data_IF_973293833490
#
_entry.id   IF_973293833490
#
_cell.length_a   1.000
_cell.length_b   1.000
_cell.length_c   1.000
_cell.angle_alpha   90.00
_cell.angle_beta   90.00
_cell.angle_gamma   90.00
#
_symmetry.space_group_name_H-M   'P 1'
#
loop_
_entity.id
_entity.type
_entity.pdbx_description
1 polymer ?
#
# COMPACT_ATOMS: atom_id res chain seq x y z
N UNK A 1 -3.92 10.61 10.22
CA UNK A 1 -3.42 9.59 10.45
C UNK A 1 -2.20 9.76 9.46
N UNK A 2 -1.08 8.81 9.61
CA UNK A 2 -0.34 8.90 8.99
C UNK A 2 -0.13 7.37 8.33
N UNK A 3 0.11 7.57 6.91
CA UNK A 3 0.37 6.33 5.58
C UNK A 3 1.38 6.20 5.15
N UNK A 4 2.14 5.40 5.27
CA UNK A 4 3.59 5.09 4.64
C UNK A 4 3.38 3.76 3.65
N UNK A 5 3.19 4.26 2.53
CA UNK A 5 3.13 3.13 1.45
C UNK A 5 4.86 2.16 1.37
N UNK A 6 5.44 1.62 2.25
CA UNK A 6 6.64 0.65 1.97
C UNK A 6 7.59 1.45 1.99
N UNK A 7 8.76 0.76 2.16
CA UNK A 7 10.24 0.86 1.66
C UNK A 7 11.31 1.96 2.60
N UNK A 8 10.73 1.22 3.80
CA UNK A 8 10.82 1.78 5.25
C UNK A 8 12.63 2.03 4.86
N UNK A 9 13.56 0.59 4.14
CA UNK A 9 14.75 0.73 4.23
C UNK A 9 15.17 0.64 3.04
N UNK A 10 16.43 1.31 2.54
CA UNK A 10 16.40 1.13 1.04
C UNK A 10 17.27 -0.65 0.64
N UNK A 11 17.86 -1.11 1.61
CA UNK A 11 18.26 -2.72 1.77
C UNK A 11 18.02 -3.47 2.67
N UNK A 12 16.55 -2.82 3.18
CA UNK A 12 15.74 -3.87 3.89
C UNK A 12 15.38 -5.60 3.74
N UNK A 13 15.46 -6.32 2.14
CA UNK A 13 15.38 -7.03 2.26
C UNK A 13 16.87 -8.05 2.08
N UNK A 14 18.00 -7.44 2.42
CA UNK A 14 18.98 -7.85 3.00
C UNK A 14 19.69 -7.78 4.20
N UNK A 15 18.92 -6.97 4.97
CA UNK A 15 18.85 -7.02 6.51
C UNK A 15 18.72 -8.54 6.78
N UNK A 16 19.62 -8.55 8.24
CA UNK A 16 19.44 -9.09 8.88
C UNK A 16 18.78 -9.19 10.29
N UNK A 17 17.82 -10.09 10.76
CA UNK A 17 16.20 -9.68 12.13
C UNK A 17 17.23 -8.55 12.90
N UNK A 18 18.44 -8.44 13.37
CA UNK A 18 18.72 -7.72 14.72
C UNK A 18 19.29 -6.08 13.68
N UNK A 19 19.75 -6.07 12.65
CA UNK A 19 19.66 -4.78 11.81
C UNK A 19 18.40 -4.34 11.58
N UNK A 20 17.49 -5.21 11.36
CA UNK A 20 16.08 -4.60 11.21
C UNK A 20 15.15 -4.14 12.08
N UNK A 21 15.94 -4.13 13.28
CA UNK A 21 15.40 -3.88 14.54
C UNK A 21 15.71 -2.68 14.45
N UNK A 22 16.87 -2.21 14.41
CA UNK A 22 17.45 -0.87 14.40
C UNK A 22 16.99 -0.05 13.13
N UNK A 23 16.54 -0.47 12.16
CA UNK A 23 15.92 0.36 11.12
C UNK A 23 14.61 0.56 11.77
N UNK A 24 14.00 -0.19 12.43
CA UNK A 24 12.15 -0.05 13.05
C UNK A 24 12.60 1.00 13.92
N UNK A 25 13.45 1.40 14.99
CA UNK A 25 14.34 2.30 16.10
C UNK A 25 14.44 3.37 15.59
N UNK A 26 15.10 3.32 14.42
CA UNK A 26 15.73 4.49 13.57
C UNK A 26 13.98 5.55 13.36
N UNK A 27 13.57 4.32 12.80
CA UNK A 27 12.20 4.81 11.65
C UNK A 27 10.82 5.42 12.67
N UNK A 28 10.92 4.58 14.08
CA UNK A 28 10.21 5.55 14.78
C UNK A 28 10.73 6.64 15.58
N UNK A 29 11.94 6.62 15.64
CA UNK A 29 12.22 8.36 15.62
C UNK A 29 12.23 8.89 15.19
N UNK A 30 12.24 8.84 14.20
CA UNK A 30 11.67 9.72 12.92
C UNK A 30 10.58 10.54 12.84
N UNK A 31 9.60 9.43 13.23
CA UNK A 31 8.11 9.02 13.81
C UNK A 31 7.59 10.14 14.88
N UNK A 32 8.59 10.11 15.78
CA UNK A 32 8.52 10.73 16.97
C UNK A 32 7.21 11.87 17.03
N UNK A 33 7.48 13.05 16.58
CA UNK A 33 6.76 14.23 16.39
C UNK A 33 5.18 13.80 15.78
N UNK A 34 4.85 12.52 15.36
CA UNK A 34 3.70 11.91 14.72
C UNK A 34 3.14 11.20 15.20
N UNK A 35 3.45 10.38 16.52
CA UNK A 35 3.01 9.20 17.34
C UNK A 35 1.93 9.40 17.40
N UNK A 36 1.33 10.40 17.88
CA UNK A 36 0.07 10.38 18.36
C UNK A 36 -0.82 10.55 16.98
N UNK A 37 -0.44 10.24 16.03
CA UNK A 37 -1.68 10.28 14.78
C UNK A 37 -1.53 8.38 14.69
N UNK A 38 -2.98 7.70 14.94
CA UNK A 38 -2.72 6.07 14.16
C UNK A 38 -1.77 5.88 12.81
N UNK A 39 -0.75 5.14 12.69
CA UNK A 39 0.13 4.74 11.96
C UNK A 39 -0.40 3.80 11.41
N UNK A 40 -0.28 3.47 9.66
CA UNK A 40 -0.06 2.38 8.78
C UNK A 40 0.84 1.91 8.09
N UNK A 41 1.62 1.08 8.14
CA UNK A 41 2.11 1.46 7.14
C UNK A 41 2.27 -0.72 6.61
N UNK A 42 2.57 -0.43 5.08
CA UNK A 42 2.79 -1.58 4.26
C UNK A 42 3.79 -1.64 4.00
N UNK A 43 3.98 -3.24 3.08
CA UNK A 43 5.84 -3.73 2.18
C UNK A 43 6.13 -3.07 1.61
N UNK A 44 6.86 -2.80 1.48
CA UNK A 44 7.62 -2.46 -0.23
C UNK A 44 8.52 -3.15 -0.50
N UNK A 45 9.07 -3.33 -1.89
CA UNK A 45 10.13 -4.23 -2.11
C UNK A 45 11.14 -4.23 -1.46
N UNK A 46 11.97 -2.97 -1.08
CA UNK A 46 13.07 -2.91 -0.57
C UNK A 46 12.61 -3.24 0.96
N UNK A 47 11.98 -3.87 1.53
CA UNK A 47 11.75 -4.29 2.94
C UNK A 47 11.79 -6.02 2.57
N UNK A 48 11.12 -6.47 1.61
CA UNK A 48 10.94 -7.78 1.61
C UNK A 48 11.69 -8.77 0.29
N UNK A 49 12.21 -8.09 -0.42
CA UNK A 49 12.77 -8.52 -1.56
C UNK A 49 11.70 -8.66 -2.83
N UNK A 50 12.69 -9.02 -3.94
CA UNK A 50 12.13 -9.59 -5.55
C UNK A 50 11.26 -10.63 -5.02
N UNK A 51 10.73 -11.11 -5.96
CA UNK A 51 10.34 -12.57 -6.24
C UNK A 51 10.86 -14.04 -6.09
N UNK A 52 12.52 -13.86 -5.96
CA UNK A 52 13.22 -14.72 -5.48
C UNK A 52 13.61 -14.78 -4.13
N UNK A 53 13.65 -13.40 -3.70
CA UNK A 53 13.62 -13.70 -2.28
C UNK A 53 12.51 -13.28 -1.13
N UNK A 54 11.31 -13.34 -1.78
CA UNK A 54 10.02 -13.55 -1.29
C UNK A 54 9.62 -14.76 -0.11
N UNK A 55 9.39 -14.49 0.62
CA UNK A 55 9.54 -15.48 2.01
C UNK A 55 8.45 -15.40 3.00
N UNK A 56 7.60 -16.15 3.44
CA UNK A 56 6.06 -16.07 4.13
C UNK A 56 6.69 -16.04 5.50
N UNK A 57 7.74 -16.37 5.82
CA UNK A 57 8.42 -16.22 7.50
C UNK A 57 8.70 -14.80 7.64
N UNK A 58 9.57 -14.18 7.19
CA UNK A 58 9.87 -13.20 6.79
C UNK A 58 8.97 -11.95 6.74
N UNK A 59 7.92 -12.21 5.59
CA UNK A 59 7.17 -11.59 5.71
C UNK A 59 6.42 -11.20 7.22
N UNK A 60 5.92 -12.42 7.42
CA UNK A 60 5.00 -12.49 8.48
C UNK A 60 5.97 -11.93 9.69
N UNK A 61 7.23 -12.12 10.11
CA UNK A 61 8.28 -11.31 11.29
C UNK A 61 7.90 -9.84 11.25
N UNK A 62 8.47 -9.25 9.75
CA UNK A 62 8.83 -8.10 9.38
C UNK A 62 7.16 -7.25 9.72
N UNK A 63 6.09 -7.92 9.16
CA UNK A 63 4.19 -7.45 9.09
C UNK A 63 4.43 -7.39 10.52
N UNK A 64 4.85 -8.26 11.44
CA UNK A 64 4.25 -8.32 12.88
C UNK A 64 4.67 -7.18 13.75
N UNK A 65 6.13 -5.97 13.20
CA UNK A 65 6.16 -4.66 13.73
C UNK A 65 5.34 -3.76 13.76
N UNK A 66 4.66 -4.23 12.51
CA UNK A 66 3.75 -2.85 11.82
C UNK A 66 2.14 -3.09 12.48
N UNK A 67 1.09 -2.01 13.20
CA UNK A 67 0.16 -1.90 13.15
C UNK A 67 -0.86 -2.51 12.06
N UNK A 68 -1.66 -3.60 12.37
CA UNK A 68 -2.99 -3.60 11.35
C UNK A 68 -2.00 -4.44 10.41
N UNK A 69 -1.27 -5.30 10.25
CA UNK A 69 -0.63 -5.81 9.38
C UNK A 69 -1.36 -7.57 9.57
N UNK A 70 -1.46 -8.43 9.07
CA UNK A 70 -1.49 -9.87 9.13
C UNK A 70 -0.29 -10.54 8.61
N UNK A 71 -0.44 -12.27 8.39
CA UNK A 71 0.89 -12.86 8.23
C UNK A 71 1.24 -12.19 6.82
N UNK A 72 0.29 -12.21 6.00
CA UNK A 72 0.91 -11.69 4.60
C UNK A 72 1.07 -10.33 4.24
N UNK A 73 1.57 -9.53 5.13
CA UNK A 73 1.39 -8.39 5.18
C UNK A 73 0.67 -7.57 4.49
N UNK A 74 -0.91 -7.94 4.57
CA UNK A 74 -1.96 -7.25 4.03
C UNK A 74 -2.66 -6.85 5.39
N UNK A 75 -3.56 -5.38 5.26
CA UNK A 75 -4.45 -5.20 6.62
C UNK A 75 -5.61 -4.46 6.06
N UNK A 76 -7.02 -4.41 6.63
CA UNK A 76 -7.84 -3.83 6.65
C UNK A 76 -8.52 -3.14 7.86
N UNK A 77 -8.68 -1.85 8.00
CA UNK A 77 -9.01 -0.71 8.87
C UNK A 77 -10.35 0.39 8.32
N UNK A 78 -11.19 1.01 9.03
CA UNK A 78 -11.73 2.40 9.18
C UNK A 78 -11.58 3.17 10.20
N UNK A 79 -11.56 4.32 8.93
CA UNK A 79 -11.78 5.62 9.73
C UNK A 79 -13.08 6.13 9.12
N UNK A 80 -13.59 6.64 10.52
CA UNK A 80 -14.86 8.04 10.26
C UNK A 80 -15.44 7.21 8.97
N UNK A 81 -16.28 5.90 8.60
CA UNK A 81 -16.99 5.67 7.83
C UNK A 81 -16.16 5.21 6.32
N UNK A 82 -14.92 5.35 6.25
CA UNK A 82 -14.41 5.03 5.23
C UNK A 82 -13.45 3.63 5.52
N UNK A 83 -13.45 2.86 4.45
CA UNK A 83 -12.72 1.56 4.60
C UNK A 83 -11.71 1.69 4.14
N UNK A 84 -10.11 1.20 4.37
CA UNK A 84 -8.93 1.05 3.87
C UNK A 84 -8.83 -0.30 3.75
N UNK A 85 -7.95 -0.55 2.59
CA UNK A 85 -7.35 -2.30 2.33
C UNK A 85 -6.00 -2.40 1.65
N UNK A 86 -5.04 -2.56 2.62
CA UNK A 86 -3.77 -2.65 2.08
C UNK A 86 -3.47 -4.51 1.49
N UNK A 87 -2.75 -4.13 0.50
CA UNK A 87 -1.79 -5.42 0.00
C UNK A 87 -0.65 -5.45 -0.03
N UNK A 88 0.06 -6.36 -0.01
CA UNK A 88 0.80 -7.21 -0.05
C UNK A 88 1.20 -7.01 -1.62
N UNK A 89 1.61 -6.04 -2.32
CA UNK A 89 1.73 -5.69 -3.60
C UNK A 89 3.25 -6.53 -4.41
N UNK A 90 3.92 -6.65 -3.74
CA UNK A 90 5.28 -7.48 -4.12
C UNK A 90 4.46 -8.70 -4.28
N UNK A 91 4.30 -9.69 -3.76
CA UNK A 91 3.09 -11.04 -3.35
C UNK A 91 2.41 -10.56 -4.90
N UNK A 92 1.37 -10.02 -4.84
CA UNK A 92 0.63 -9.84 -5.93
C UNK A 92 1.44 -9.60 -7.46
N UNK A 93 2.67 -9.21 -7.70
CA UNK A 93 3.55 -8.90 -8.29
C UNK A 93 3.98 -10.63 -8.64
N UNK A 94 4.39 -11.31 -7.66
CA UNK A 94 5.76 -12.67 -8.26
C UNK A 94 4.27 -13.75 -8.29
N UNK A 95 3.51 -13.31 -8.78
CA UNK A 95 2.15 -14.52 -9.50
C UNK A 95 1.74 -15.65 -7.95
N UNK A 96 2.68 -16.71 -8.74
CA UNK A 96 1.94 -17.55 -7.94
C UNK A 96 3.69 -17.74 -6.73
N UNK A 97 2.66 -17.83 -5.46
CA UNK A 97 3.84 -18.03 -4.12
C UNK A 97 3.01 -18.09 -2.86
N UNK A 98 3.68 -18.55 -1.95
CA UNK A 98 3.09 -18.92 -0.89
C UNK A 98 2.06 -17.71 0.13
N UNK A 99 2.07 -16.49 -0.57
CA UNK A 99 1.58 -15.96 0.06
C UNK A 99 0.03 -15.30 -1.02
N UNK A 100 0.05 -15.64 -2.04
CA UNK A 100 -1.21 -15.36 -2.85
C UNK A 100 -2.33 -15.20 -2.64
N UNK A 101 -2.69 -17.11 -2.05
CA UNK A 101 -3.63 -17.51 -1.20
C UNK A 101 -4.22 -16.56 -0.08
N UNK A 102 -3.38 -16.10 0.80
CA UNK A 102 -3.73 -15.58 1.74
C UNK A 102 -4.23 -14.20 1.79
N UNK A 103 -3.85 -13.81 0.71
CA UNK A 103 -4.12 -12.32 -0.04
C UNK A 103 -5.44 -12.02 -1.07
N UNK A 104 -5.39 -13.10 -1.65
CA UNK A 104 -6.63 -13.51 -2.39
C UNK A 104 -8.12 -13.74 -1.43
N UNK A 105 -7.96 -14.31 0.19
CA UNK A 105 -8.84 -14.50 1.40
C UNK A 105 -9.04 -13.29 1.50
N UNK A 106 -8.05 -12.38 1.56
CA UNK A 106 -8.14 -10.98 2.68
C UNK A 106 -9.35 -9.91 1.68
N UNK A 107 -9.01 -10.13 0.08
CA UNK A 107 -9.91 -9.48 -0.92
C UNK A 107 -11.25 -10.14 -0.77
N UNK A 108 -11.18 -11.38 -1.08
CA UNK A 108 -12.65 -12.13 -1.07
C UNK A 108 -13.38 -11.71 0.53
N UNK A 109 -12.74 -11.50 1.78
CA UNK A 109 -13.66 -11.56 2.48
C UNK A 109 -13.97 -10.01 2.97
N UNK A 110 -12.76 -9.04 2.64
CA UNK A 110 -12.99 -7.57 2.55
C UNK A 110 -14.50 -7.22 0.92
N UNK A 111 -14.19 -7.83 -0.01
CA UNK A 111 -15.40 -8.05 -1.02
C UNK A 111 -16.51 -8.46 0.24
N UNK A 112 -16.72 -9.71 0.54
CA UNK A 112 -18.19 -9.97 0.96
C UNK A 112 -18.83 -9.09 2.15
N UNK A 113 -17.89 -8.41 2.80
CA UNK A 113 -18.32 -7.26 3.73
C UNK A 113 -19.36 -6.06 2.87
N UNK A 114 -18.24 -5.72 2.03
CA UNK A 114 -19.15 -4.69 1.32
C UNK A 114 -20.42 -5.26 0.46
N UNK A 115 -20.52 -6.41 0.16
CA UNK A 115 -21.99 -7.51 -0.11
C UNK A 115 -23.03 -7.62 0.75
N UNK A 116 -22.17 -7.81 2.36
CA UNK A 116 -23.21 -7.98 3.35
C UNK A 116 -23.88 -7.04 3.74
N UNK A 117 -24.13 -5.72 3.02
CA UNK A 117 -24.30 -4.40 4.21
C UNK A 117 -25.60 -4.43 3.34
N UNK A 118 -25.60 -5.22 2.42
CA UNK A 118 -27.36 -4.90 1.20
C UNK A 118 -28.42 -6.06 1.79
N UNK A 119 -27.87 -6.92 2.75
CA UNK A 119 -28.80 -7.80 3.06
C UNK A 119 -28.53 -8.63 4.57
N UNK A 120 -29.18 -7.72 5.57
CA UNK A 120 -29.72 -8.02 7.06
C UNK A 120 -30.68 -7.27 7.52
N UNK A 121 -32.14 -7.60 8.03
CA UNK A 121 -32.48 -6.75 9.17
C UNK A 121 -32.09 -7.38 10.66
N UNK A 122 -31.70 -6.77 11.73
CA UNK A 122 -32.08 -6.79 12.81
C UNK A 122 -31.38 -8.23 13.34
N UNK A 123 -30.33 -7.67 14.56
CA UNK A 123 -30.20 -8.01 15.73
C UNK A 123 -28.89 -7.42 16.20
N UNK A 124 -28.60 -6.30 16.84
CA UNK A 124 -27.25 -5.90 17.87
C UNK A 124 -27.10 -6.61 19.22
N UNK A 125 -26.26 -7.28 19.07
CA UNK A 125 -25.54 -7.74 20.03
C UNK A 125 -24.33 -6.49 20.53
N UNK A 126 -24.27 -6.04 21.55
CA UNK A 126 -23.41 -4.93 21.76
C UNK A 126 -22.20 -5.45 22.20
N UNK A 127 -21.11 -5.97 21.71
CA UNK A 127 -19.81 -6.48 22.28
C UNK A 127 -18.79 -5.05 22.38
N UNK A 128 -18.36 -4.07 23.12
CA UNK A 128 -17.55 -2.59 22.74
C UNK A 128 -16.33 -3.09 22.92
N UNK A 129 -15.95 -3.01 21.45
CA UNK A 129 -14.98 -3.16 20.74
C UNK A 129 -14.22 -1.51 21.03
N UNK A 130 -13.10 -1.26 21.74
CA UNK A 130 -12.91 -0.28 21.90
C UNK A 130 -12.28 0.79 21.17
N UNK A 131 -13.07 1.37 19.95
CA UNK A 131 -12.85 2.15 19.21
C UNK A 131 -12.78 3.65 20.12
N UNK A 132 -11.51 4.16 20.24
CA UNK A 132 -11.15 5.64 20.82
C UNK A 132 -11.71 6.67 19.51
N UNK A 133 -12.89 7.28 20.13
CA UNK A 133 -13.28 8.14 19.51
C UNK A 133 -12.36 9.59 19.27
N UNK A 134 -11.77 9.68 17.92
CA UNK A 134 -10.65 10.57 17.56
C UNK A 134 -11.85 11.58 16.48
N UNK A 135 -12.07 13.25 17.19
CA UNK A 135 -12.90 14.40 16.45
C UNK A 135 -12.44 14.43 15.19
N UNK A 136 -12.07 13.61 13.81
CA UNK A 136 -11.99 13.87 12.60
C UNK A 136 -13.42 14.09 11.64
N UNK A 137 -13.60 15.29 11.09
CA UNK A 137 -14.98 16.11 10.83
C UNK A 137 -15.54 14.97 9.87
N UNK A 138 -16.62 14.68 10.47
CA UNK A 138 -17.46 13.12 9.07
C UNK A 138 -17.68 14.02 8.11
N UNK A 139 -17.08 13.44 6.95
CA UNK A 139 -17.53 13.58 5.93
C UNK A 139 -18.02 12.36 5.31
N UNK A 140 -19.41 12.20 5.44
CA UNK A 140 -20.01 10.97 5.23
C UNK A 140 -19.76 10.38 3.30
N UNK A 141 -19.03 9.46 3.18
CA UNK A 141 -18.73 8.93 2.01
C UNK A 141 -20.22 8.14 1.51
N UNK A 142 -20.62 8.72 0.44
CA UNK A 142 -21.64 8.11 0.17
C UNK A 142 -21.43 6.54 -0.18
N UNK A 143 -22.77 5.73 0.49
CA UNK A 143 -22.68 4.27 0.72
C UNK A 143 -22.58 3.91 -0.33
N UNK A 144 -21.67 3.02 -0.79
CA UNK A 144 -21.06 2.50 -2.30
C UNK A 144 -20.13 2.62 -2.98
N UNK A 145 -19.03 3.66 -2.16
CA UNK A 145 -17.89 4.06 -2.95
C UNK A 145 -16.61 3.33 -2.80
N UNK A 146 -16.72 1.66 -2.07
CA UNK A 146 -15.67 0.75 -1.94
C UNK A 146 -14.85 1.46 -1.00
N UNK A 147 -13.70 0.40 -0.90
CA UNK A 147 -12.58 0.80 0.50
C UNK A 147 -11.64 1.14 -0.51
N UNK A 148 -11.21 2.63 0.20
CA UNK A 148 -9.36 3.14 -0.25
C UNK A 148 -8.52 1.80 -0.27
N UNK A 149 -8.10 1.93 -1.32
CA UNK A 149 -7.05 0.82 -1.62
C UNK A 149 -5.29 1.42 -1.64
N UNK A 150 -4.85 0.99 -0.86
CA UNK A 150 -3.37 0.97 -0.26
C UNK A 150 -2.40 -0.15 -0.76
N UNK A 151 -1.52 0.18 -1.83
CA UNK A 151 -0.81 -0.29 -2.70
C UNK A 151 0.92 0.61 -2.30
N UNK A 152 2.02 -1.06 -2.67
CA UNK A 152 3.23 -0.18 -2.78
C UNK A 152 3.59 0.05 -4.30
N UNK A 153 2.94 -1.19 -5.34
CA UNK A 153 3.25 -0.91 -6.39
C UNK A 153 1.97 -0.37 -6.90
N UNK A 154 2.09 0.78 -7.94
CA UNK A 154 0.55 1.08 -8.61
C UNK A 154 -0.12 -0.19 -9.59
N UNK A 155 -1.34 0.17 -9.82
CA UNK A 155 -2.42 -0.73 -10.36
C UNK A 155 -1.99 -0.38 -11.89
N UNK A 156 -1.64 0.67 -12.35
CA UNK A 156 -1.47 0.88 -14.12
C UNK A 156 -0.07 1.94 -14.06
N UNK A 157 0.48 1.91 -14.81
CA UNK A 157 2.06 2.44 -15.48
C UNK A 157 1.67 3.55 -16.28
N UNK A 158 1.70 4.86 -15.83
CA UNK A 158 1.47 5.86 -16.61
C UNK A 158 2.63 6.00 -17.78
N UNK A 159 2.50 4.90 -18.84
CA UNK A 159 3.31 4.88 -19.96
C UNK A 159 3.13 6.78 -20.14
N UNK A 160 4.55 7.21 -20.08
CA UNK A 160 4.79 8.47 -20.80
C UNK A 160 4.74 8.32 -22.34
N UNK A 161 3.96 7.51 -23.05
CA UNK A 161 4.23 7.32 -24.34
C UNK A 161 2.67 8.78 -24.98
N UNK A 162 2.03 9.34 -23.96
CA UNK A 162 1.21 10.54 -24.24
C UNK A 162 1.66 12.01 -24.13
N UNK A 163 2.97 11.95 -23.52
CA UNK A 163 3.95 13.29 -23.73
C UNK A 163 4.63 13.53 -24.76
N UNK A 164 4.89 12.17 -25.31
CA UNK A 164 5.60 12.04 -26.65
C UNK A 164 4.56 12.28 -28.41
N UNK A 165 2.96 12.32 -28.02
CA UNK A 165 2.40 12.32 -29.29
C UNK A 165 1.32 13.07 -29.65
N UNK A 166 1.23 14.32 -28.69
CA UNK A 166 0.71 15.70 -29.18
C UNK A 166 1.83 16.45 -29.79
N UNK A 167 1.68 16.72 -31.19
CA UNK A 167 1.66 17.59 -32.12
C UNK A 167 0.54 18.97 -32.01
N UNK A 168 0.56 19.68 -31.02
CA UNK A 168 0.38 20.81 -30.66
C UNK A 168 1.21 21.79 -30.55
N UNK A 169 0.98 22.93 -31.47
CA UNK A 169 1.61 23.98 -32.30
C UNK A 169 2.81 24.92 -31.05
N UNK A 170 3.66 25.11 -31.37
CA UNK A 170 4.88 25.87 -30.91
C UNK A 170 4.43 26.95 -30.31
N UNK A 171 4.18 27.11 -28.61
CA UNK A 171 4.09 28.44 -28.25
C UNK A 171 5.34 28.31 -27.42
N UNK A 172 6.11 29.58 -27.30
CA UNK A 172 7.34 29.94 -26.37
C UNK A 172 7.30 30.16 -25.47
N UNK A 173 6.93 29.10 -23.93
CA UNK A 173 7.13 29.86 -22.65
C UNK A 173 7.89 29.06 -22.22
N UNK A 174 9.69 29.32 -22.77
CA UNK A 174 10.60 28.88 -22.05
C UNK A 174 11.21 29.00 -20.61
N UNK A 175 10.84 28.09 -19.84
CA UNK A 175 11.82 28.35 -18.40
C UNK A 175 11.25 27.55 -17.33
N UNK A 176 11.24 26.37 -17.95
CA UNK A 176 11.38 25.11 -16.56
C UNK A 176 13.20 24.92 -16.12
N UNK A 177 13.53 24.85 -15.27
CA UNK A 177 15.06 25.22 -14.89
C UNK A 177 15.36 23.99 -14.98
N UNK A 178 16.53 22.96 -15.82
CA UNK A 178 16.98 21.94 -16.61
C UNK A 178 17.37 21.27 -15.05
N UNK A 179 17.33 21.66 -13.50
CA UNK A 179 17.45 21.08 -12.22
C UNK A 179 16.23 19.94 -12.24
N UNK A 180 15.30 20.23 -12.86
CA UNK A 180 13.54 18.96 -12.46
C UNK A 180 14.33 17.62 -13.13
N UNK A 181 14.65 17.39 -14.41
CA UNK A 181 15.30 16.28 -14.92
C UNK A 181 16.17 15.92 -14.34
N UNK A 182 17.54 16.89 -13.88
CA UNK A 182 18.37 16.34 -13.45
C UNK A 182 18.21 16.03 -12.00
N UNK A 183 17.04 16.28 -10.94
CA UNK A 183 16.32 15.91 -9.75
C UNK A 183 16.10 14.27 -9.79
N UNK A 184 15.61 13.68 -11.12
CA UNK A 184 14.53 12.79 -11.27
C UNK A 184 16.57 11.70 -11.26
N UNK A 185 16.96 11.83 -12.08
CA UNK A 185 18.44 11.54 -12.43
C UNK A 185 18.63 10.91 -11.53
N UNK A 186 19.20 12.05 -10.07
CA UNK A 186 20.17 12.25 -9.21
C UNK A 186 19.52 11.29 -7.74
N UNK A 187 18.39 11.10 -8.34
CA UNK A 187 17.81 9.59 -7.25
C UNK A 187 18.76 8.44 -7.40
N UNK A 188 19.62 8.19 -8.22
CA UNK A 188 20.16 7.21 -8.19
C UNK A 188 21.50 7.41 -6.43
N UNK A 189 21.27 8.03 -5.53
CA UNK A 189 22.31 7.89 -4.44
C UNK A 189 22.02 6.66 -3.58
N UNK A 190 21.05 6.09 -3.97
CA UNK A 190 21.13 4.40 -3.63
C UNK A 190 21.09 3.06 -4.47
N UNK A 191 21.50 2.07 -4.32
CA UNK A 191 21.42 1.06 -5.36
C UNK A 191 19.77 0.90 -6.10
N UNK A 192 19.85 0.66 -6.87
CA UNK A 192 18.66 0.44 -7.92
C UNK A 192 17.49 -0.60 -7.19
N UNK A 193 16.58 -0.43 -6.74
CA UNK A 193 15.83 -1.41 -5.95
C UNK A 193 15.27 -2.48 -7.14
N UNK A 194 15.32 -3.72 -5.86
CA UNK A 194 14.93 -4.99 -6.92
C UNK A 194 13.69 -4.79 -8.00
N UNK A 195 13.13 -3.85 -7.86
CA UNK A 195 12.30 -3.32 -9.01
C UNK A 195 12.60 -2.02 -9.80
N UNK A 196 12.81 -1.75 -10.48
CA UNK A 196 12.42 0.02 -11.41
C UNK A 196 11.31 0.51 -10.65
N UNK A 197 11.36 2.10 -10.33
CA UNK A 197 10.39 2.70 -10.54
C UNK A 197 8.94 3.03 -11.08
N UNK A 198 9.37 2.14 -12.30
CA UNK A 198 8.10 1.60 -13.09
C UNK A 198 6.96 0.60 -12.98
N UNK A 199 7.44 -0.38 -12.22
CA UNK A 199 6.60 -1.12 -11.88
C UNK A 199 5.54 -1.30 -11.08
N UNK A 200 4.72 -2.27 -12.21
CA UNK A 200 2.81 -1.95 -11.69
C UNK A 200 2.60 -3.26 -11.63
N UNK A 201 1.48 -3.42 -10.87
CA UNK A 201 1.18 -4.61 -10.44
C UNK A 201 0.66 -5.28 -11.58
N UNK A 202 0.63 -6.88 -11.78
CA UNK A 202 0.20 -7.89 -13.03
C UNK A 202 -1.16 -7.31 -13.57
N UNK A 203 -1.91 -7.30 -15.03
CA UNK A 203 -3.19 -6.42 -15.13
C UNK A 203 -4.36 -7.57 -14.97
N UNK A 204 -3.70 -9.31 -14.74
CA UNK A 204 -4.38 -10.12 -13.82
C UNK A 204 -5.00 -9.31 -12.71
N UNK A 205 -3.64 -9.55 -11.98
CA UNK A 205 -4.21 -8.90 -10.00
C UNK A 205 -4.76 -7.62 -10.30
N UNK A 206 -4.67 -6.63 -11.28
CA UNK A 206 -5.36 -5.61 -11.17
C UNK A 206 -6.34 -5.78 -11.60
N UNK A 207 -6.88 -6.25 -12.54
CA UNK A 207 -8.20 -6.38 -12.92
C UNK A 207 -8.79 -7.62 -11.87
N UNK A 208 -8.60 -8.40 -10.84
CA UNK A 208 -9.02 -9.30 -10.28
C UNK A 208 -9.62 -8.22 -8.81
N UNK A 209 -8.51 -7.56 -8.26
CA UNK A 209 -8.79 -6.48 -6.88
C UNK A 209 -9.91 -5.55 -7.57
N UNK A 210 -10.04 -4.82 -8.84
CA UNK A 210 -10.97 -3.99 -9.39
C UNK A 210 -12.44 -4.71 -9.41
N UNK A 211 -12.72 -5.81 -9.73
CA UNK A 211 -13.55 -6.94 -9.74
C UNK A 211 -14.28 -7.26 -8.18
N UNK A 212 -12.99 -7.37 -7.80
CA UNK A 212 -13.53 -8.17 -6.47
C UNK A 212 -14.04 -6.87 -5.18
N UNK A 213 -13.26 -5.53 -5.04
CA UNK A 213 -12.96 -4.40 -4.54
C UNK A 213 -14.14 -3.42 -5.21
N UNK A 214 -14.72 -3.65 -5.80
CA UNK A 214 -15.70 -2.78 -6.80
C UNK A 214 -17.04 -2.18 -5.89
N UNK A 215 -16.87 -0.83 -5.83
CA UNK A 215 -18.24 -0.78 -5.31
C UNK A 215 -19.29 -0.38 -6.21
N UNK A 216 -21.04 -1.09 -4.99
CA UNK A 216 -21.63 -1.75 -6.48
C UNK A 216 -22.95 -0.13 -6.05
#
# INVERSE_FOLDING_TARGET
>A
MLIVLGDISAIGSELTKSRWLSVLQQFQRILGPFLALPLHVILGDRDIGDCSKLNAKSVKWLATNFPGLDSSGCGAFDISNISFVSLNAVALLCGSNDLRFSIEKVIERESLDLHGDAKAPTERSYEPSRSGHFGWRETDMPSGSGPVLLLHFPLHGTTNKDCEKNNLPRSPLSSVPDGWLNWLHSREIGRPGPYELLHTLPPNATEYIFQALKPR
#
